data_IF_571243226405
#
_entry.id   IF_571243226405
#
_cell.length_a   1.000
_cell.length_b   1.000
_cell.length_c   1.000
_cell.angle_alpha   90.00
_cell.angle_beta   90.00
_cell.angle_gamma   90.00
#
_symmetry.space_group_name_H-M   'P 1'
#
loop_
_entity.id
_entity.type
_entity.pdbx_description
1 polymer ?
#
# COMPACT_ATOMS: atom_id res chain seq x y z
N UNK A 1 -5.98 7.67 3.86
CA UNK A 1 -4.48 7.31 5.12
C UNK A 1 -4.99 7.39 6.31
N UNK A 2 -4.54 6.52 7.14
CA UNK A 2 -4.49 6.10 8.82
C UNK A 2 -3.96 6.96 9.12
N UNK A 3 -3.76 7.55 10.41
CA UNK A 3 -3.15 7.53 11.32
C UNK A 3 -2.78 7.44 12.42
N UNK A 4 -2.40 6.16 12.26
CA UNK A 4 -1.75 4.60 12.77
C UNK A 4 -0.70 4.90 12.71
N UNK A 5 -0.03 5.14 11.22
CA UNK A 5 0.97 4.66 10.74
C UNK A 5 1.77 5.98 10.81
N UNK A 6 3.37 5.43 10.47
CA UNK A 6 4.19 6.36 10.47
C UNK A 6 5.57 6.08 9.05
N UNK A 7 5.81 7.46 8.88
CA UNK A 7 6.33 6.89 7.23
C UNK A 7 7.77 6.41 7.41
N UNK A 8 8.30 5.75 6.31
CA UNK A 8 9.18 5.18 6.71
C UNK A 8 10.41 6.27 5.94
N UNK A 9 11.14 6.30 6.31
CA UNK A 9 12.19 7.61 5.55
C UNK A 9 13.59 7.13 5.01
N UNK A 10 14.07 8.17 4.15
CA UNK A 10 15.47 7.73 3.67
C UNK A 10 16.35 9.64 4.20
N UNK A 11 17.29 8.99 5.18
CA UNK A 11 17.71 9.70 5.91
C UNK A 11 19.47 9.27 5.53
N UNK A 12 20.01 10.54 5.22
CA UNK A 12 21.62 10.35 4.94
C UNK A 12 22.02 8.52 4.42
N UNK A 13 21.58 8.95 3.68
CA UNK A 13 21.80 6.96 3.02
C UNK A 13 21.42 6.09 3.18
N UNK A 14 20.50 5.79 4.68
CA UNK A 14 19.68 5.05 5.32
C UNK A 14 18.67 4.97 4.89
N UNK A 15 18.06 3.97 5.28
CA UNK A 15 16.61 3.47 4.94
C UNK A 15 15.81 3.24 6.33
N UNK A 16 15.05 4.31 6.85
CA UNK A 16 14.91 4.13 8.55
C UNK A 16 12.96 3.71 8.19
N UNK A 17 13.01 2.44 9.04
CA UNK A 17 11.68 1.62 9.44
C UNK A 17 11.36 1.83 10.43
N UNK A 18 10.05 2.64 10.85
CA UNK A 18 9.23 2.50 11.75
C UNK A 18 8.55 1.41 12.36
N UNK A 19 8.35 1.31 13.63
CA UNK A 19 7.18 0.41 14.41
C UNK A 19 6.25 0.12 13.50
N UNK A 20 5.50 0.90 12.81
CA UNK A 20 4.03 0.52 12.20
C UNK A 20 4.35 1.37 10.92
N UNK A 21 5.37 1.08 10.05
CA UNK A 21 5.30 1.57 8.49
C UNK A 21 4.13 1.51 7.87
N UNK A 22 3.52 2.83 7.57
CA UNK A 22 3.03 3.38 6.45
C UNK A 22 3.16 2.95 5.09
N UNK A 23 2.58 1.85 4.37
CA UNK A 23 2.43 1.01 3.76
C UNK A 23 1.37 1.29 2.76
N UNK A 24 1.40 1.76 1.12
CA UNK A 24 0.25 2.16 0.68
C UNK A 24 0.20 0.93 -0.31
N UNK A 25 -0.87 0.44 -0.52
CA UNK A 25 -1.37 -0.37 -1.52
C UNK A 25 -2.58 -0.18 -2.74
N UNK A 26 -2.51 -0.73 -3.57
CA UNK A 26 -3.29 -0.86 -4.98
C UNK A 26 -3.83 -2.09 -4.73
N UNK A 27 -4.94 -2.25 -4.50
CA UNK A 27 -5.96 -3.86 -4.66
C UNK A 27 -6.19 -4.19 -6.26
N UNK A 28 -5.94 -3.21 -7.23
CA UNK A 28 -6.17 -4.01 -8.25
C UNK A 28 -7.36 -4.09 -8.91
N UNK A 29 -7.46 -4.93 -10.04
CA UNK A 29 -8.39 -5.00 -10.67
C UNK A 29 -9.30 -6.28 -10.57
N UNK A 30 -10.19 -7.08 -11.18
CA UNK A 30 -9.79 -8.04 -11.23
C UNK A 30 -9.92 -9.43 -10.46
N UNK A 31 -8.79 -9.94 -10.21
CA UNK A 31 -8.81 -10.80 -9.38
C UNK A 31 -7.91 -10.33 -7.94
N UNK A 32 -7.54 -8.86 -8.51
CA UNK A 32 -6.62 -8.28 -7.11
C UNK A 32 -7.72 -8.15 -6.02
N UNK A 33 -9.09 -7.82 -6.30
CA UNK A 33 -10.37 -7.97 -5.37
C UNK A 33 -10.34 -9.81 -4.49
N UNK A 34 -9.75 -10.05 -4.65
CA UNK A 34 -9.98 -11.47 -4.22
C UNK A 34 -8.24 -11.99 -3.72
N UNK A 35 -7.58 -11.71 -4.05
CA UNK A 35 -5.76 -11.91 -3.89
C UNK A 35 -5.79 -10.85 -2.86
N UNK A 36 -5.93 -9.80 -2.82
CA UNK A 36 -5.28 -8.74 -1.61
C UNK A 36 -5.85 -8.87 -0.60
N UNK A 37 -7.15 -9.11 -0.19
CA UNK A 37 -7.32 -9.50 0.98
C UNK A 37 -6.50 -10.51 2.04
N UNK A 38 -6.27 -11.80 0.89
CA UNK A 38 -5.72 -12.88 1.50
C UNK A 38 -4.12 -12.71 1.74
N UNK A 39 -3.88 -11.66 0.85
CA UNK A 39 -1.69 -11.20 1.02
C UNK A 39 -2.29 -10.52 2.22
N UNK A 40 -2.74 -9.66 2.38
CA UNK A 40 -3.15 -8.72 3.34
C UNK A 40 -2.70 -9.59 4.61
N UNK A 41 -3.72 -10.61 4.97
CA UNK A 41 -4.18 -11.62 5.89
C UNK A 41 -2.02 -12.27 6.62
N UNK A 42 -2.11 -12.46 5.10
CA UNK A 42 -0.79 -13.43 5.30
C UNK A 42 0.52 -13.06 5.61
N UNK A 43 0.31 -11.32 5.31
CA UNK A 43 1.49 -10.46 5.62
C UNK A 43 1.87 -9.90 6.74
N UNK A 44 0.30 -9.59 7.33
CA UNK A 44 0.19 -8.95 8.65
C UNK A 44 -0.09 -10.53 9.59
N UNK A 45 -0.19 -11.57 9.25
CA UNK A 45 0.23 -12.84 10.06
C UNK A 45 2.08 -13.10 10.28
N UNK A 46 2.42 -12.62 9.20
CA UNK A 46 3.85 -13.22 9.30
C UNK A 46 4.64 -11.87 10.26
N UNK A 47 4.28 -11.01 10.11
CA UNK A 47 5.10 -9.53 10.73
C UNK A 47 4.19 -9.96 12.44
N UNK A 48 3.37 -10.26 12.77
CA UNK A 48 2.58 -10.68 13.88
C UNK A 48 3.90 -11.79 14.50
N UNK A 49 3.97 -13.05 13.75
CA UNK A 49 4.37 -13.95 14.14
C UNK A 49 6.50 -13.69 14.49
N UNK A 50 6.65 -12.66 14.11
CA UNK A 50 8.15 -11.92 13.28
C UNK A 50 8.14 -11.36 14.90
N UNK A 51 7.37 -10.49 15.00
CA UNK A 51 7.90 -9.82 16.40
C UNK A 51 6.78 -9.36 17.55
N UNK A 52 6.14 -10.51 17.79
CA UNK A 52 5.50 -10.79 18.49
C UNK A 52 4.29 -9.71 19.36
N UNK A 53 3.97 -8.33 18.32
CA UNK A 53 2.83 -7.67 18.28
C UNK A 53 3.39 -6.23 18.62
N UNK A 54 4.81 -6.39 18.82
CA UNK A 54 5.49 -5.31 18.57
C UNK A 54 5.50 -3.87 17.05
N UNK A 55 5.85 -4.65 16.56
CA UNK A 55 5.49 -4.46 15.09
C UNK A 55 3.91 -4.79 14.48
N UNK A 56 3.34 -3.73 13.85
CA UNK A 56 2.31 -3.95 12.29
C UNK A 56 2.65 -3.06 11.19
N UNK A 57 2.16 -3.53 10.48
CA UNK A 57 1.79 -2.46 8.82
C UNK A 57 0.40 -1.71 9.11
N UNK A 58 1.11 -0.41 8.52
CA UNK A 58 -0.57 0.31 8.46
C UNK A 58 -0.44 0.65 7.51
N UNK A 59 -1.58 -0.16 7.01
CA UNK A 59 -2.00 -0.32 5.54
C UNK A 59 -2.73 1.01 5.28
N UNK A 60 -2.52 1.86 4.01
CA UNK A 60 -3.14 3.19 3.38
C UNK A 60 -3.59 2.87 1.71
N UNK A 61 -5.27 2.42 1.59
CA UNK A 61 -4.99 2.43 0.02
C UNK A 61 -5.16 3.73 -0.32
N UNK A 62 -4.36 3.40 -1.93
CA UNK A 62 -4.40 4.08 -2.61
C UNK A 62 -4.91 3.58 -4.36
N UNK A 63 -5.35 4.19 -4.82
CA UNK A 63 -6.37 3.91 -6.70
C UNK A 63 -4.94 4.05 -7.67
N UNK A 64 -5.68 3.18 -8.80
CA UNK A 64 -5.24 2.72 -9.93
C UNK A 64 -6.07 1.87 -10.71
N UNK A 65 -5.74 2.15 -11.76
CA UNK A 65 -6.45 1.06 -12.82
C UNK A 65 -8.31 1.25 -12.93
N UNK A 66 -8.94 0.53 -12.75
CA UNK A 66 -9.96 0.50 -12.97
C UNK A 66 -11.29 1.32 -12.17
N UNK A 67 -10.81 0.77 -10.88
CA UNK A 67 -11.30 1.00 -9.43
C UNK A 67 -11.20 2.71 -9.44
N UNK A 68 -9.84 3.21 -9.82
CA UNK A 68 -9.53 5.04 -9.63
C UNK A 68 -10.24 5.39 -10.37
N UNK A 69 -10.84 4.95 -11.94
CA UNK A 69 -11.76 5.41 -13.20
C UNK A 69 -12.80 5.94 -12.99
N UNK A 70 -13.29 4.76 -12.37
CA UNK A 70 -14.79 4.52 -11.52
C UNK A 70 -14.91 5.58 -10.63
N UNK A 71 -13.86 5.71 -9.63
CA UNK A 71 -14.15 6.32 -8.65
C UNK A 71 -13.62 7.72 -8.38
N UNK A 72 -12.31 8.42 -9.40
CA UNK A 72 -11.84 9.45 -9.89
C UNK A 72 -12.13 9.81 -11.55
N UNK A 73 -12.45 8.99 -11.97
CA UNK A 73 -12.57 9.58 -13.17
C UNK A 73 -10.86 9.74 -14.08
N UNK A 74 -10.23 9.28 -13.11
CA UNK A 74 -9.11 8.92 -13.71
C UNK A 74 -8.17 7.38 -13.67
N UNK A 75 -7.13 7.13 -14.68
CA UNK A 75 -7.07 5.34 -14.43
C UNK A 75 -5.36 5.53 -13.50
N UNK A 76 -4.82 6.61 -13.40
CA UNK A 76 -4.03 6.71 -12.02
C UNK A 76 -3.67 8.49 -11.52
N UNK A 77 -4.42 8.69 -10.54
CA UNK A 77 -4.95 10.01 -9.74
C UNK A 77 -3.19 9.82 -9.30
N UNK A 78 -2.91 11.34 -9.92
CA UNK A 78 -2.03 12.04 -8.95
C UNK A 78 -1.90 11.97 -7.57
N UNK A 79 -2.79 11.98 -6.61
CA UNK A 79 -2.69 11.72 -5.31
C UNK A 79 -1.70 10.32 -4.77
N UNK A 80 -2.35 9.55 -5.84
CA UNK A 80 -1.52 7.84 -5.89
C UNK A 80 -0.33 8.45 -6.06
N UNK A 81 0.44 8.42 -7.01
CA UNK A 81 1.57 9.21 -7.82
C UNK A 81 2.50 9.61 -6.31
N UNK A 82 1.83 10.35 -5.95
CA UNK A 82 2.09 11.64 -4.95
C UNK A 82 2.51 10.48 -3.97
N UNK A 83 1.68 9.89 -3.58
CA UNK A 83 1.86 8.62 -1.92
C UNK A 83 2.77 7.72 -2.35
N UNK A 84 2.92 7.53 -3.08
CA UNK A 84 3.79 5.77 -3.57
C UNK A 84 5.36 6.91 -3.72
N UNK A 85 5.26 7.96 -4.13
CA UNK A 85 6.71 8.46 -3.94
C UNK A 85 7.21 8.66 -2.78
N UNK A 86 6.27 9.70 -2.00
CA UNK A 86 6.51 9.98 -0.51
C UNK A 86 6.38 9.12 0.61
N UNK A 87 5.80 8.18 0.38
CA UNK A 87 6.03 6.72 1.51
C UNK A 87 7.07 5.77 0.72
N UNK A 88 7.84 6.04 0.18
CA UNK A 88 8.48 5.28 -0.80
C UNK A 88 8.64 3.87 -1.33
N UNK A 89 7.63 2.65 -0.60
CA UNK A 89 7.32 1.46 -1.08
C UNK A 89 5.75 1.62 -1.38
N UNK A 90 5.22 0.55 -2.15
CA UNK A 90 4.07 0.35 -2.16
C UNK A 90 4.08 -1.16 -2.32
N UNK A 91 2.30 -1.52 -2.17
CA UNK A 91 2.25 -3.19 -2.80
C UNK A 91 1.02 -2.75 -3.85
N UNK A 92 1.55 -3.65 -5.03
CA UNK A 92 0.24 -3.21 -6.64
C UNK A 92 -0.54 -4.61 -6.61
N UNK A 93 -1.19 -4.97 -6.70
CA UNK A 93 -2.29 -5.57 -7.19
C UNK A 93 -2.23 -5.62 -8.91
N UNK A 94 -2.84 -6.31 -9.96
CA UNK A 94 -2.66 -6.40 -10.88
C UNK A 94 -4.08 -5.01 -11.39
N UNK A 95 -3.69 -5.03 -12.70
CA UNK A 95 -4.33 -3.50 -12.36
C UNK A 95 -4.84 -3.53 -14.42
N UNK A 96 -6.11 -3.50 -14.89
CA UNK A 96 -6.38 -3.52 -16.61
C UNK A 96 -5.82 -1.79 -17.14
N UNK A 97 -5.63 -2.40 -18.16
CA UNK A 97 -5.28 -1.30 -19.14
C UNK A 97 -6.16 -0.98 -20.12
N UNK A 98 -6.71 0.34 -20.30
CA UNK A 98 -7.30 0.73 -21.02
C UNK A 98 -6.74 0.02 -22.38
N UNK A 99 -7.49 -0.28 -23.89
CA UNK A 99 -7.07 -0.48 -24.93
C UNK A 99 -7.43 0.35 -25.78
#
# INVERSE_FOLDING_TARGET
MTDEGEKITFVDGEIKVPKNPLIPFIEGDGIGVDIWPATRQVLDAAVEKAYGGERSIAWCEVFAGEKAKNKFDEWLPQATVDAISDLLVAIKGPLTTPV
#
